data_IF_765986192211
#
_entry.id   IF_765986192211
#
_cell.length_a   1.000
_cell.length_b   1.000
_cell.length_c   1.000
_cell.angle_alpha   90.00
_cell.angle_beta   90.00
_cell.angle_gamma   90.00
#
_symmetry.space_group_name_H-M   'P 1'
#
loop_
_entity.id
_entity.type
_entity.pdbx_description
1 polymer ?
#
# COMPACT_ATOMS: atom_id res chain seq x y z
N UNK A 1 8.54 5.74 7.34
CA UNK A 1 8.42 5.19 9.00
C UNK A 1 6.98 4.68 8.20
N UNK A 2 7.21 3.02 8.87
CA UNK A 2 6.31 2.40 9.12
C UNK A 2 5.87 1.59 11.02
N UNK A 3 5.36 2.23 11.18
CA UNK A 3 4.85 1.53 12.63
C UNK A 3 4.58 -0.22 13.03
N UNK A 4 5.26 -0.54 12.62
CA UNK A 4 4.86 -2.60 12.65
C UNK A 4 4.65 -2.70 13.80
N UNK A 5 5.21 -2.57 15.16
CA UNK A 5 4.74 -2.67 16.42
C UNK A 5 3.12 -2.41 16.85
N UNK A 6 3.06 -1.11 16.02
CA UNK A 6 1.48 -0.22 16.69
C UNK A 6 0.13 -1.09 15.88
N UNK A 7 1.15 -1.68 14.13
CA UNK A 7 -0.38 -2.54 13.80
C UNK A 7 -0.42 -3.79 14.37
N UNK A 8 0.75 -4.77 14.92
CA UNK A 8 0.19 -5.80 15.86
C UNK A 8 -0.07 -5.79 16.94
N UNK A 9 -0.41 -4.46 17.89
CA UNK A 9 -0.92 -3.96 19.13
C UNK A 9 -2.41 -3.90 18.52
N UNK A 10 -2.87 -3.26 17.26
CA UNK A 10 -4.37 -3.66 16.69
C UNK A 10 -4.73 -4.84 16.09
N UNK A 11 -4.32 -5.66 15.70
CA UNK A 11 -3.99 -7.16 15.18
C UNK A 11 -4.36 -7.67 16.36
N UNK A 12 -3.96 -7.63 17.48
CA UNK A 12 -4.18 -8.32 18.75
C UNK A 12 -4.98 -8.00 19.14
N UNK A 13 -6.01 -7.45 18.74
CA UNK A 13 -7.19 -6.21 19.28
C UNK A 13 -8.38 -7.43 18.63
N UNK A 14 -7.86 -6.78 17.27
CA UNK A 14 -8.81 -7.54 16.24
C UNK A 14 -9.33 -9.18 16.34
N UNK A 15 -8.06 -10.07 16.13
CA UNK A 15 -8.48 -11.65 16.71
C UNK A 15 -8.06 -12.41 15.67
N UNK A 16 -7.57 -13.61 14.94
CA UNK A 16 -7.28 -14.28 14.65
C UNK A 16 -8.72 -14.42 13.27
N UNK A 17 -9.74 -14.93 14.19
CA UNK A 17 -10.98 -15.57 13.11
C UNK A 17 -11.50 -14.02 12.53
N UNK A 18 -11.73 -12.90 13.21
CA UNK A 18 -12.03 -11.60 12.88
C UNK A 18 -11.39 -11.54 11.30
N UNK A 19 -10.00 -11.32 11.47
CA UNK A 19 -9.13 -11.33 10.28
C UNK A 19 -9.56 -12.40 9.09
N UNK A 20 -9.94 -13.61 9.15
CA UNK A 20 -9.91 -14.52 8.54
C UNK A 20 -11.21 -14.30 8.06
N UNK A 21 -12.23 -13.82 8.70
CA UNK A 21 -13.46 -13.09 7.85
C UNK A 21 -13.04 -12.23 6.86
N UNK A 22 -12.36 -11.09 7.05
CA UNK A 22 -12.33 -10.15 6.98
C UNK A 22 -11.90 -10.15 5.77
N UNK A 23 -10.90 -11.15 5.31
CA UNK A 23 -9.65 -11.22 4.36
C UNK A 23 -10.39 -11.79 3.08
N UNK A 24 -11.28 -12.85 3.94
CA UNK A 24 -12.08 -14.19 2.79
C UNK A 24 -13.26 -13.49 2.18
N UNK A 25 -14.11 -12.10 3.20
CA UNK A 25 -15.08 -11.35 2.41
C UNK A 25 -14.60 -10.33 1.79
N UNK A 26 -13.00 -10.08 1.94
CA UNK A 26 -12.80 -9.35 0.61
C UNK A 26 -12.34 -9.52 -0.74
N UNK A 27 -11.77 -11.11 -0.06
CA UNK A 27 -11.27 -11.49 -1.59
C UNK A 27 -9.77 -11.10 -1.77
N UNK A 28 -9.01 -10.96 -0.37
CA UNK A 28 -7.33 -10.18 -0.52
C UNK A 28 -7.23 -11.27 -0.26
N UNK A 29 -6.62 -11.72 -1.41
CA UNK A 29 -4.98 -12.85 -2.24
C UNK A 29 -5.92 -14.40 -1.15
N UNK A 30 -4.74 -14.95 -0.55
CA UNK A 30 -4.43 -16.08 -0.13
C UNK A 30 -3.86 -16.10 1.27
N UNK A 31 -5.05 -16.61 1.94
CA UNK A 31 -4.49 -16.78 3.72
C UNK A 31 -3.99 -18.14 3.97
N UNK A 32 -3.09 -18.52 4.14
CA UNK A 32 -2.14 -20.43 4.48
C UNK A 32 -2.93 -20.37 5.89
N UNK A 33 -3.28 -21.24 6.46
CA UNK A 33 -2.92 -22.14 7.86
C UNK A 33 -2.27 -23.11 8.07
N UNK A 34 -2.07 -22.81 9.64
CA UNK A 34 -2.01 -21.97 10.56
C UNK A 34 -1.34 -20.46 10.36
N UNK A 35 -1.80 -19.18 10.86
CA UNK A 35 -1.32 -18.41 10.47
C UNK A 35 -0.94 -17.39 12.54
N UNK A 36 -0.24 -16.88 12.20
CA UNK A 36 0.34 -16.25 13.37
C UNK A 36 -0.40 -14.64 13.51
N UNK A 37 -1.87 -14.22 14.49
CA UNK A 37 -2.82 -13.14 13.99
C UNK A 37 -1.66 -11.71 13.99
N UNK A 38 -0.61 -11.56 14.52
CA UNK A 38 -0.13 -10.15 14.63
C UNK A 38 1.47 -10.28 13.38
N UNK A 39 1.44 -11.41 12.37
CA UNK A 39 2.56 -11.59 11.98
C UNK A 39 2.14 -12.01 9.84
N UNK A 40 1.08 -12.48 9.89
CA UNK A 40 0.42 -13.11 9.07
C UNK A 40 0.68 -12.28 7.51
N UNK A 41 0.82 -10.78 7.40
CA UNK A 41 1.46 -10.05 6.55
C UNK A 41 2.95 -9.75 6.24
N UNK A 42 3.50 -10.46 6.85
CA UNK A 42 4.76 -9.76 7.54
C UNK A 42 5.86 -11.28 6.91
N UNK A 43 5.14 -12.55 7.40
CA UNK A 43 5.80 -14.63 6.95
C UNK A 43 5.76 -14.37 6.11
N UNK A 44 4.63 -13.91 5.36
CA UNK A 44 4.12 -14.65 3.84
C UNK A 44 2.51 -15.87 3.83
N UNK A 45 1.96 -15.76 5.08
CA UNK A 45 0.99 -16.49 5.49
C UNK A 45 0.14 -15.86 4.56
N UNK A 46 0.02 -14.53 4.56
CA UNK A 46 -0.91 -13.73 3.76
C UNK A 46 -0.11 -13.41 2.17
N UNK A 47 -0.48 -14.15 0.83
CA UNK A 47 -0.40 -13.47 -0.59
C UNK A 47 -1.23 -12.68 -1.37
N UNK A 48 -0.51 -11.70 -1.97
CA UNK A 48 -1.53 -10.92 -2.72
C UNK A 48 -0.67 -10.53 -4.00
N UNK A 49 -1.37 -10.69 -4.84
CA UNK A 49 -0.89 -10.91 -6.10
C UNK A 49 -0.80 -9.00 -7.00
N UNK A 50 -0.55 -8.48 -7.83
CA UNK A 50 0.04 -6.88 -8.03
C UNK A 50 -1.55 -6.50 -8.51
N UNK A 51 -2.72 -7.20 -9.67
CA UNK A 51 -3.63 -7.59 -9.84
C UNK A 51 -4.44 -7.54 -8.77
N UNK A 52 -4.49 -8.26 -7.72
CA UNK A 52 -5.52 -8.01 -6.88
C UNK A 52 -5.45 -6.65 -6.15
N UNK A 53 -4.51 -6.26 -6.06
CA UNK A 53 -4.11 -4.85 -5.28
C UNK A 53 -5.27 -3.61 -6.05
N UNK A 54 -5.57 -3.90 -7.06
CA UNK A 54 -5.96 -2.79 -7.73
C UNK A 54 -7.39 -2.99 -8.53
N UNK A 55 -7.76 -4.16 -7.96
CA UNK A 55 -9.15 -4.39 -7.84
C UNK A 55 -10.26 -3.64 -6.96
N UNK A 56 -11.12 -2.65 -7.42
CA UNK A 56 -11.99 -2.27 -6.52
C UNK A 56 -12.60 -2.87 -5.79
N UNK A 57 -12.77 -2.64 -4.52
CA UNK A 57 -13.18 -3.59 -3.69
C UNK A 57 -13.90 -2.61 -3.07
N UNK A 58 -15.82 -2.67 -2.48
CA UNK A 58 -16.41 -1.71 -1.14
C UNK A 58 -16.64 -3.12 -0.11
N UNK A 59 -15.98 -2.84 1.21
CA UNK A 59 -16.36 -3.61 2.00
C UNK A 59 -17.38 -3.37 3.14
N UNK A 60 -17.99 -4.03 3.86
CA UNK A 60 -19.02 -3.43 4.67
C UNK A 60 -18.64 -2.84 5.99
N UNK A 61 -17.32 -1.53 5.46
CA UNK A 61 -17.52 -0.92 6.64
C UNK A 61 -18.04 0.55 6.63
N UNK A 62 -18.21 1.51 7.77
CA UNK A 62 -18.76 2.65 7.84
C UNK A 62 -18.33 3.46 7.26
N UNK A 63 -18.46 4.51 6.61
CA UNK A 63 -17.88 5.76 5.83
C UNK A 63 -16.64 5.93 6.20
N UNK A 64 -16.92 6.51 7.86
CA UNK A 64 -16.07 7.07 8.67
C UNK A 64 -14.61 6.48 8.79
N UNK A 65 -14.63 4.82 8.66
CA UNK A 65 -13.62 3.95 8.32
C UNK A 65 -13.02 3.97 6.88
N UNK A 66 -13.48 4.16 5.54
CA UNK A 66 -13.27 4.77 4.71
C UNK A 66 -12.59 6.32 4.65
N UNK A 67 -13.15 7.28 5.06
CA UNK A 67 -12.30 9.04 6.03
C UNK A 67 -11.23 8.91 5.74
N UNK A 68 -11.45 7.77 7.68
CA UNK A 68 -9.93 8.04 7.59
C UNK A 68 -8.83 7.33 7.26
N UNK A 69 -9.05 5.87 6.39
CA UNK A 69 -8.02 5.54 5.27
C UNK A 69 -7.53 6.41 4.31
N UNK A 70 -8.35 6.72 3.78
CA UNK A 70 -8.40 7.84 2.97
C UNK A 70 -6.97 8.89 3.22
N UNK A 71 -7.75 9.78 4.32
CA UNK A 71 -6.38 10.52 5.06
C UNK A 71 -5.23 10.17 5.26
N UNK A 72 -5.32 8.89 5.84
CA UNK A 72 -3.60 8.74 6.82
C UNK A 72 -3.05 8.20 5.47
N UNK A 73 -3.67 7.78 4.36
CA UNK A 73 -3.12 7.21 2.95
C UNK A 73 -2.62 8.57 2.44
N UNK A 74 -2.44 10.13 2.15
CA UNK A 74 -2.26 10.70 1.40
C UNK A 74 -0.79 11.25 2.11
N UNK A 75 0.22 10.75 0.78
CA UNK A 75 1.55 11.16 0.17
C UNK A 75 1.96 12.50 0.04
N UNK A 76 1.06 12.86 -0.93
CA UNK A 76 1.38 14.29 -1.58
C UNK A 76 -0.22 14.62 -2.05
N UNK A 77 -0.34 16.03 -1.41
CA UNK A 77 -1.64 17.02 -2.37
C UNK A 77 -0.75 18.45 -3.02
N UNK A 78 -1.93 18.54 -4.23
CA UNK A 78 -1.60 19.74 -4.75
C UNK A 78 -2.84 20.29 -4.75
N UNK A 79 -3.32 21.12 -5.80
CA UNK A 79 -4.43 21.95 -6.61
C UNK A 79 -5.13 21.31 -7.30
N UNK A 80 -4.23 20.42 -8.17
CA UNK A 80 -4.86 19.71 -9.54
C UNK A 80 -4.61 17.75 -8.82
N UNK A 81 -4.15 17.32 -8.21
CA UNK A 81 -3.89 15.91 -7.77
C UNK A 81 -3.77 15.54 -6.04
N UNK A 82 -4.12 14.45 -5.99
CA UNK A 82 -3.83 14.25 -4.59
C UNK A 82 -3.24 12.56 -5.05
N UNK A 83 -2.17 12.58 -4.01
CA UNK A 83 -1.19 11.25 -4.19
C UNK A 83 -1.94 10.35 -2.92
N UNK A 84 -2.13 9.47 -2.85
CA UNK A 84 -2.57 8.06 -1.69
C UNK A 84 -1.71 7.07 -1.48
N UNK A 85 -1.15 6.08 -1.07
CA UNK A 85 -0.45 5.47 -1.22
C UNK A 85 0.22 4.84 0.09
N UNK A 86 0.57 3.62 -0.18
CA UNK A 86 1.41 2.34 0.98
C UNK A 86 2.56 1.99 0.54
N UNK A 87 3.79 2.11 0.78
CA UNK A 87 4.87 1.14 0.86
C UNK A 87 4.62 0.37 1.36
N UNK A 88 5.57 -0.83 0.89
CA UNK A 88 5.85 -2.24 1.91
C UNK A 88 7.52 -2.77 1.15
N UNK A 89 7.67 -3.62 2.09
CA UNK A 89 8.99 -4.36 2.25
C UNK A 89 8.96 -5.46 2.53
N UNK A 90 9.12 -6.74 2.19
CA UNK A 90 8.90 -8.25 2.36
C UNK A 90 10.48 -9.07 2.12
N UNK A 91 11.02 -8.53 3.31
CA UNK A 91 12.47 -8.76 3.46
C UNK A 91 12.68 -10.40 3.76
N UNK A 92 11.78 -11.24 4.19
CA UNK A 92 11.97 -12.57 4.56
C UNK A 92 11.99 -13.72 2.90
N UNK A 93 11.88 -12.53 1.86
CA UNK A 93 12.52 -13.47 0.47
C UNK A 93 13.87 -13.04 -0.50
N UNK A 94 14.01 -13.83 -1.19
CA UNK A 94 15.10 -13.63 -1.67
C UNK A 94 15.04 -13.85 -3.47
N UNK A 95 14.85 -12.91 -4.14
CA UNK A 95 15.64 -11.30 -3.88
C UNK A 95 14.25 -11.02 -2.98
N UNK A 96 14.50 -9.66 -1.95
CA UNK A 96 13.50 -9.44 -1.15
C UNK A 96 12.52 -8.46 -2.54
N UNK A 97 11.25 -8.39 -1.84
CA UNK A 97 10.16 -7.54 -2.47
C UNK A 97 9.20 -6.51 -1.93
N UNK A 98 9.43 -5.34 -2.35
CA UNK A 98 9.56 -4.06 -2.49
C UNK A 98 7.84 -3.38 -2.89
N UNK A 99 7.38 -2.76 -2.73
CA UNK A 99 5.88 -2.48 -2.99
C UNK A 99 5.46 -1.13 -2.80
N UNK A 100 4.73 -0.28 -3.62
CA UNK A 100 4.15 0.41 -3.68
C UNK A 100 3.05 0.76 -4.01
N UNK A 101 1.69 0.94 -3.59
CA UNK A 101 0.38 0.60 -3.51
C UNK A 101 -0.49 1.51 -3.33
N UNK A 102 -1.07 2.22 -4.75
CA UNK A 102 -2.13 3.77 -4.18
C UNK A 102 -2.71 3.75 -5.18
N UNK A 103 -3.44 5.15 -5.30
CA UNK A 103 -3.72 5.80 -6.46
C UNK A 103 -4.13 7.83 -6.62
N UNK A 104 -3.94 7.74 -7.60
CA UNK A 104 -3.72 9.55 -7.56
C UNK A 104 -5.54 9.90 -7.71
N UNK A 105 -5.83 10.75 -7.22
CA UNK A 105 -7.32 11.37 -7.56
C UNK A 105 -6.88 13.09 -7.98
N UNK A 106 -7.57 12.86 -9.53
CA UNK A 106 -7.35 13.97 -9.95
C UNK A 106 -8.40 14.53 -9.66
N UNK A 107 -9.05 15.84 -10.76
CA UNK A 107 -10.38 16.47 -10.85
C UNK A 107 -11.47 16.05 -12.22
N UNK A 108 -10.91 14.84 -12.77
CA UNK A 108 -11.21 14.18 -13.71
C UNK A 108 -11.68 13.29 -13.91
N UNK A 109 -10.63 12.08 -13.04
CA UNK A 109 -10.12 10.47 -12.98
C UNK A 109 -9.45 10.45 -11.54
N UNK A 110 -9.62 9.03 -11.71
CA UNK A 110 -8.69 8.13 -10.43
C UNK A 110 -8.31 7.03 -10.98
N UNK A 111 -6.89 7.50 -10.52
CA UNK A 111 -5.79 6.14 -11.15
C UNK A 111 -5.27 5.50 -10.59
N UNK A 112 -5.81 4.23 -10.58
CA UNK A 112 -5.17 2.97 -9.33
C UNK A 112 -4.00 2.98 -9.91
N UNK A 113 -2.81 2.20 -8.75
CA UNK A 113 -1.51 1.40 -9.37
C UNK A 113 -1.32 0.21 -7.96
N UNK A 114 -0.41 -0.85 -8.44
CA UNK A 114 0.49 -1.90 -7.72
C UNK A 114 1.91 -1.62 -8.54
N UNK A 115 2.74 -1.20 -7.58
CA UNK A 115 4.35 -1.53 -8.47
C UNK A 115 4.89 -2.98 -7.44
N UNK A 116 5.17 -3.45 -7.85
CA UNK A 116 6.51 -4.16 -6.92
C UNK A 116 7.86 -4.09 -7.81
N UNK A 117 8.64 -4.72 -6.75
CA UNK A 117 10.42 -4.77 -7.27
C UNK A 117 10.93 -5.59 -6.93
N UNK A 118 11.66 -6.51 -7.53
CA UNK A 118 13.00 -7.32 -6.58
C UNK A 118 14.08 -5.85 -6.25
N UNK A 119 14.19 -6.00 -4.84
CA UNK A 119 15.09 -5.27 -3.96
C UNK A 119 16.25 -6.10 -3.46
N UNK A 120 17.15 -5.61 -4.20
CA UNK A 120 18.43 -5.92 -3.59
C UNK A 120 19.12 -5.59 -2.15
N UNK A 121 18.95 -4.66 -1.79
CA UNK A 121 19.60 -4.23 -0.68
C UNK A 121 18.30 -3.09 0.01
N UNK A 122 18.32 -2.39 1.10
CA UNK A 122 17.78 -1.25 1.07
C UNK A 122 17.81 0.12 0.76
N UNK A 123 18.74 0.18 0.13
CA UNK A 123 19.64 1.63 -0.59
C UNK A 123 18.21 0.93 -1.49
N UNK A 124 18.21 0.25 -2.47
CA UNK A 124 16.88 0.39 -3.32
C UNK A 124 15.37 0.98 -2.96
N UNK A 125 15.48 0.79 -1.36
CA UNK A 125 13.86 1.00 -0.73
C UNK A 125 12.62 2.24 -1.54
N UNK A 126 13.78 3.54 -1.81
CA UNK A 126 13.31 4.71 -2.98
C UNK A 126 12.74 4.34 -4.29
N UNK A 127 13.41 3.65 -4.72
CA UNK A 127 13.07 3.45 -6.11
C UNK A 127 11.39 2.85 -6.55
N UNK A 128 10.46 2.15 -5.23
CA UNK A 128 9.45 1.57 -5.01
C UNK A 128 9.00 2.95 -5.47
N UNK A 129 9.19 4.51 -4.65
CA UNK A 129 8.53 5.81 -5.10
C UNK A 129 8.76 6.50 -6.15
N UNK A 130 9.98 6.52 -6.50
CA UNK A 130 10.53 6.87 -7.31
C UNK A 130 10.35 6.55 -9.04
N UNK A 131 9.65 5.10 -9.22
CA UNK A 131 9.86 4.91 -9.98
C UNK A 131 8.49 4.45 -10.91
N UNK A 132 7.40 4.59 -9.92
CA UNK A 132 5.82 4.92 -9.67
C UNK A 132 5.78 6.11 -10.27
N UNK A 133 6.31 7.28 -9.68
CA UNK A 133 5.90 8.54 -9.55
C UNK A 133 6.70 8.93 -11.55
N UNK A 134 7.73 8.73 -11.82
CA UNK A 134 8.32 8.58 -12.96
C UNK A 134 7.11 8.06 -14.26
N UNK A 135 6.77 6.90 -13.91
CA UNK A 135 5.51 6.60 -14.96
C UNK A 135 4.35 7.22 -14.98
N UNK A 136 4.19 7.80 -13.62
CA UNK A 136 2.57 8.75 -13.42
C UNK A 136 2.80 10.13 -14.44
N UNK A 137 4.12 10.79 -14.51
CA UNK A 137 4.16 11.93 -14.94
C UNK A 137 4.71 11.39 -16.31
N UNK A 138 5.29 10.08 -16.90
CA UNK A 138 5.34 9.96 -18.03
C UNK A 138 4.02 9.80 -19.08
N UNK A 139 2.90 9.45 -18.13
CA UNK A 139 1.77 9.49 -18.45
C UNK A 139 0.84 10.73 -18.51
N UNK A 140 1.16 11.87 -17.72
CA UNK A 140 0.45 13.22 -17.74
C UNK A 140 -0.44 12.97 -16.47
N UNK A 141 -0.22 12.20 -15.54
CA UNK A 141 -1.40 11.88 -14.44
C UNK A 141 -0.73 12.89 -13.67
N UNK A 142 0.39 13.04 -12.94
CA UNK A 142 1.14 13.99 -11.78
C UNK A 142 1.82 15.03 -12.90
N UNK A 143 1.85 16.34 -12.31
CA UNK A 143 3.09 16.64 -12.89
C UNK A 143 4.38 16.73 -12.30
N UNK A 144 5.52 17.43 -13.01
CA UNK A 144 6.92 17.70 -12.31
C UNK A 144 6.69 18.37 -10.72
N UNK A 145 7.91 17.69 -9.99
CA UNK A 145 7.67 18.52 -8.67
C UNK A 145 7.54 20.02 -8.87
N UNK A 146 7.12 20.44 -8.11
CA UNK A 146 7.07 22.16 -7.69
C UNK A 146 8.97 22.54 -7.62
N UNK A 147 8.93 23.11 -8.05
CA UNK A 147 10.52 23.69 -7.69
C UNK A 147 11.19 24.03 -6.16
N UNK A 148 11.54 23.10 -5.69
CA UNK A 148 11.95 23.18 -3.61
C UNK A 148 11.20 22.30 -3.27
N UNK A 149 10.05 21.13 -3.62
CA UNK A 149 9.81 19.83 -2.86
C UNK A 149 10.86 18.98 -2.39
N UNK A 150 10.78 18.58 -1.19
CA UNK A 150 11.95 17.84 -0.76
C UNK A 150 11.84 16.54 -1.06
N UNK A 151 12.77 15.88 -1.77
CA UNK A 151 12.68 14.20 -2.19
C UNK A 151 12.13 14.11 -0.60
N UNK A 152 11.02 12.85 -0.52
CA UNK A 152 10.73 12.61 0.98
C UNK A 152 12.21 11.27 0.95
N UNK A 153 12.70 11.51 2.51
CA UNK A 153 13.78 10.88 2.68
C UNK A 153 12.54 9.59 3.64
N UNK A 154 12.58 8.44 2.64
CA UNK A 154 12.65 7.25 3.04
C UNK A 154 13.39 6.76 4.23
#
# INVERSE_FOLDING_TARGET
MSCVWCYQILAQRVGAETYREAIDQAGYGTLSEPFAPTEFWLDGSLRVSAIEQVVRRTLPFGSHAYDTLRDIMVVEQTPDWTLRAKTGWFARSTPSVGWYVGYVETDDDTWIFAMNLDLKDEADLPLRAALTREVLRAKGIIGDPAEGSPVPRS
#
